data_IF_374421403183
#
_entry.id   IF_374421403183
#
_cell.length_a   1.000
_cell.length_b   1.000
_cell.length_c   1.000
_cell.angle_alpha   90.00
_cell.angle_beta   90.00
_cell.angle_gamma   90.00
#
_symmetry.space_group_name_H-M   'P 1'
#
loop_
_entity.id
_entity.type
_entity.pdbx_description
1 polymer ?
#
# COMPACT_ATOMS: atom_id res chain seq x y z
N UNK A 1 -68.00 106.14 -144.35
CA UNK A 1 -69.19 105.13 -143.91
C UNK A 1 -67.74 104.15 -144.56
N UNK A 2 -66.88 103.79 -145.20
CA UNK A 2 -66.05 102.50 -145.44
C UNK A 2 -64.84 102.26 -144.55
N UNK A 3 -64.51 103.05 -143.97
CA UNK A 3 -63.59 103.17 -142.68
C UNK A 3 -64.23 102.81 -141.15
N UNK A 4 -65.39 103.18 -141.01
CA UNK A 4 -65.75 102.50 -139.84
C UNK A 4 -66.37 100.98 -139.59
N UNK A 5 -66.67 100.90 -141.01
CA UNK A 5 -67.47 99.08 -141.05
C UNK A 5 -65.52 98.85 -140.90
N UNK A 6 -64.58 98.33 -141.60
CA UNK A 6 -63.13 97.94 -141.08
C UNK A 6 -62.89 97.98 -140.34
N UNK A 7 -62.89 98.79 -139.53
CA UNK A 7 -62.07 98.98 -138.21
C UNK A 7 -63.17 98.13 -136.96
N UNK A 8 -64.38 98.30 -136.89
CA UNK A 8 -65.36 97.61 -136.38
C UNK A 8 -65.35 95.85 -136.78
N UNK A 9 -64.69 95.37 -137.85
CA UNK A 9 -64.58 93.90 -138.34
C UNK A 9 -63.22 93.84 -137.76
N UNK A 10 -62.09 94.68 -138.07
CA UNK A 10 -61.09 94.26 -137.21
C UNK A 10 -60.87 93.54 -135.59
N UNK A 11 -62.06 94.60 -135.02
CA UNK A 11 -62.17 94.79 -133.76
C UNK A 11 -62.92 93.35 -133.21
N UNK A 12 -63.99 92.92 -133.94
CA UNK A 12 -64.55 91.85 -133.92
C UNK A 12 -63.86 90.81 -134.12
N UNK A 13 -62.66 90.36 -135.24
CA UNK A 13 -61.90 89.50 -135.45
C UNK A 13 -60.54 89.34 -134.29
N UNK A 14 -60.43 90.82 -133.85
CA UNK A 14 -59.46 90.37 -132.70
C UNK A 14 -59.97 89.98 -131.25
N UNK A 15 -61.46 89.97 -131.12
CA UNK A 15 -61.90 89.91 -129.77
C UNK A 15 -62.02 88.55 -130.03
N UNK A 16 -62.55 87.73 -131.32
CA UNK A 16 -62.99 86.54 -131.74
C UNK A 16 -61.47 85.50 -131.63
N UNK A 17 -60.38 85.95 -132.17
CA UNK A 17 -59.09 85.32 -131.80
C UNK A 17 -58.95 85.51 -130.38
N UNK A 18 -59.29 86.54 -129.37
CA UNK A 18 -58.99 86.34 -127.64
C UNK A 18 -60.05 85.36 -127.12
N UNK A 19 -60.93 85.15 -127.46
CA UNK A 19 -62.03 84.41 -127.00
C UNK A 19 -61.80 82.99 -127.23
N UNK A 20 -61.70 82.63 -128.68
CA UNK A 20 -60.84 81.03 -128.89
C UNK A 20 -59.44 80.78 -127.85
N UNK A 21 -58.57 82.22 -127.64
CA UNK A 21 -57.17 82.22 -127.26
C UNK A 21 -57.58 81.71 -125.31
N UNK A 22 -58.86 82.54 -125.03
CA UNK A 22 -59.02 82.40 -123.64
C UNK A 22 -60.21 81.17 -123.49
N UNK A 23 -60.35 80.38 -124.33
CA UNK A 23 -60.90 79.16 -124.22
C UNK A 23 -60.14 78.58 -124.46
N UNK A 24 -59.37 78.06 -125.19
CA UNK A 24 -57.46 77.45 -124.97
C UNK A 24 -57.03 77.36 -123.73
N UNK A 25 -57.00 78.56 -122.90
CA UNK A 25 -56.37 78.51 -122.17
C UNK A 25 -56.92 77.98 -120.83
N UNK A 26 -58.24 78.52 -120.44
CA UNK A 26 -59.54 77.56 -120.19
C UNK A 26 -59.37 76.05 -119.77
N UNK A 27 -59.38 75.80 -121.40
CA UNK A 27 -59.13 73.60 -121.58
C UNK A 27 -57.93 73.19 -120.83
N UNK A 28 -56.36 74.62 -121.41
CA UNK A 28 -55.20 74.32 -120.88
C UNK A 28 -55.28 74.07 -119.03
N UNK A 29 -56.10 74.88 -118.57
CA UNK A 29 -55.80 75.40 -117.18
C UNK A 29 -56.54 74.20 -116.79
N UNK A 30 -58.09 73.69 -117.06
CA UNK A 30 -58.79 72.42 -116.58
C UNK A 30 -58.05 71.12 -116.52
N UNK A 31 -57.46 71.51 -117.75
CA UNK A 31 -56.45 69.50 -118.04
C UNK A 31 -55.32 70.06 -117.10
N UNK A 32 -54.77 70.60 -116.17
CA UNK A 32 -53.96 70.72 -115.74
C UNK A 32 -54.08 70.85 -114.06
N UNK A 33 -55.09 71.35 -113.28
CA UNK A 33 -56.38 71.12 -112.77
C UNK A 33 -56.47 69.62 -112.56
N UNK A 34 -56.96 69.15 -113.34
CA UNK A 34 -57.40 67.61 -113.74
C UNK A 34 -56.16 66.69 -113.53
N UNK A 35 -55.09 67.15 -113.97
CA UNK A 35 -54.30 66.27 -113.43
C UNK A 35 -53.36 66.71 -112.06
N UNK A 36 -53.55 67.59 -111.72
CA UNK A 36 -52.68 67.77 -110.05
C UNK A 36 -53.88 66.81 -109.56
N UNK A 37 -55.33 67.04 -109.60
CA UNK A 37 -56.78 66.28 -108.91
C UNK A 37 -55.61 64.59 -108.53
N UNK A 38 -55.67 64.32 -110.23
CA UNK A 38 -55.16 62.94 -110.13
C UNK A 38 -53.62 62.51 -109.53
N UNK A 39 -53.17 63.45 -109.53
CA UNK A 39 -51.86 63.33 -109.38
C UNK A 39 -51.87 63.36 -107.32
N UNK A 40 -52.57 64.34 -106.75
CA UNK A 40 -52.65 64.94 -105.80
C UNK A 40 -53.59 62.95 -105.06
N UNK A 41 -54.43 62.87 -105.65
CA UNK A 41 -55.44 61.54 -105.46
C UNK A 41 -54.28 59.85 -105.10
N UNK A 42 -53.69 60.14 -106.19
CA UNK A 42 -52.59 58.94 -106.16
C UNK A 42 -51.50 59.22 -105.43
N UNK A 43 -51.20 60.37 -104.76
CA UNK A 43 -49.97 60.32 -103.95
C UNK A 43 -51.15 60.24 -102.33
N UNK A 44 -51.79 60.55 -101.89
CA UNK A 44 -52.59 60.47 -100.72
C UNK A 44 -53.14 59.03 -100.75
N UNK A 45 -53.72 58.10 -101.73
CA UNK A 45 -53.91 56.87 -101.83
C UNK A 45 -52.54 55.84 -101.47
N UNK A 46 -51.38 56.42 -101.94
CA UNK A 46 -49.99 55.96 -102.02
C UNK A 46 -49.43 56.17 -100.04
N UNK A 47 -49.64 57.27 -99.61
CA UNK A 47 -49.35 57.83 -98.55
C UNK A 47 -50.54 56.98 -97.29
N UNK A 48 -51.71 57.01 -97.87
CA UNK A 48 -52.28 55.99 -97.23
C UNK A 48 -51.83 54.29 -97.02
N UNK A 49 -51.73 54.26 -97.93
CA UNK A 49 -51.12 52.95 -97.53
C UNK A 49 -49.88 52.35 -97.02
N UNK A 50 -49.30 53.52 -97.51
CA UNK A 50 -47.25 53.51 -96.64
C UNK A 50 -48.03 53.32 -94.95
N UNK A 51 -48.73 54.21 -94.43
CA UNK A 51 -49.49 54.62 -92.97
C UNK A 51 -50.15 53.39 -92.58
N UNK A 52 -50.94 52.67 -93.55
CA UNK A 52 -51.48 51.33 -93.02
C UNK A 52 -50.34 50.11 -92.84
N UNK A 53 -49.55 50.13 -93.90
CA UNK A 53 -48.38 49.15 -93.98
C UNK A 53 -47.93 49.70 -93.05
N UNK A 54 -46.92 50.54 -92.28
CA UNK A 54 -46.15 50.95 -91.11
C UNK A 54 -46.86 50.66 -89.59
N UNK A 55 -48.69 51.52 -89.83
CA UNK A 55 -49.39 50.95 -88.50
C UNK A 55 -49.04 49.10 -88.23
N UNK A 56 -49.40 48.29 -89.20
CA UNK A 56 -50.09 46.74 -89.20
C UNK A 56 -48.68 46.55 -88.56
N UNK A 57 -47.60 46.54 -89.44
CA UNK A 57 -46.02 45.95 -89.01
C UNK A 57 -45.47 46.40 -87.71
N UNK A 58 -46.01 48.16 -87.09
CA UNK A 58 -45.87 48.10 -85.33
C UNK A 58 -46.84 47.12 -84.45
N UNK A 59 -47.99 47.32 -85.04
CA UNK A 59 -48.94 46.52 -84.04
C UNK A 59 -48.42 45.02 -84.19
N UNK A 60 -48.25 44.35 -84.94
CA UNK A 60 -47.30 43.11 -85.37
C UNK A 60 -46.15 42.96 -83.96
N UNK A 61 -45.41 43.65 -84.06
CA UNK A 61 -44.06 43.48 -83.69
C UNK A 61 -44.18 43.89 -82.30
N UNK A 62 -45.15 45.46 -81.76
CA UNK A 62 -46.11 45.33 -80.51
C UNK A 62 -46.34 43.85 -79.59
N UNK A 63 -47.30 43.35 -80.76
CA UNK A 63 -47.57 42.13 -79.90
C UNK A 63 -46.51 41.37 -80.18
N UNK A 64 -45.55 41.16 -80.78
CA UNK A 64 -44.56 39.94 -80.20
C UNK A 64 -44.10 40.16 -79.29
N UNK A 65 -43.25 41.27 -79.05
CA UNK A 65 -42.64 41.92 -78.01
C UNK A 65 -43.45 41.54 -76.70
N UNK A 66 -44.44 41.77 -76.78
CA UNK A 66 -45.72 41.51 -75.15
C UNK A 66 -45.90 40.51 -74.99
N UNK A 67 -45.78 39.75 -76.25
CA UNK A 67 -45.84 37.78 -76.44
C UNK A 67 -44.76 37.52 -75.61
N UNK A 68 -43.56 37.85 -75.77
CA UNK A 68 -42.07 37.63 -75.66
C UNK A 68 -41.92 38.09 -74.36
N UNK A 69 -42.49 39.17 -73.53
CA UNK A 69 -42.30 39.61 -72.18
C UNK A 69 -42.84 39.38 -71.56
N UNK A 70 -44.20 38.77 -71.89
CA UNK A 70 -45.60 38.04 -70.98
C UNK A 70 -44.81 36.62 -70.47
N UNK A 71 -44.44 35.66 -71.44
CA UNK A 71 -43.15 34.90 -71.89
C UNK A 71 -42.33 34.52 -70.92
N UNK A 72 -41.42 35.40 -70.51
CA UNK A 72 -40.11 36.14 -69.47
C UNK A 72 -40.26 35.96 -68.71
N UNK A 73 -41.94 36.72 -68.39
CA UNK A 73 -42.25 37.06 -67.10
C UNK A 73 -42.98 35.85 -66.39
N UNK A 74 -43.64 35.30 -66.85
CA UNK A 74 -43.67 34.15 -66.52
C UNK A 74 -43.13 33.03 -66.27
N UNK A 75 -41.99 32.40 -67.13
CA UNK A 75 -41.09 31.73 -66.54
C UNK A 75 -39.87 31.79 -65.71
N UNK A 76 -39.62 33.09 -65.25
CA UNK A 76 -39.30 33.56 -63.93
C UNK A 76 -39.91 33.57 -63.13
N UNK A 77 -41.10 33.98 -63.15
CA UNK A 77 -41.92 33.74 -61.85
C UNK A 77 -42.10 32.34 -61.24
N UNK A 78 -42.03 31.65 -62.54
CA UNK A 78 -42.30 29.80 -61.59
C UNK A 78 -40.51 29.74 -61.33
N UNK A 79 -39.82 29.86 -62.01
CA UNK A 79 -38.13 29.72 -61.76
C UNK A 79 -38.04 30.04 -60.16
N UNK A 80 -38.56 31.63 -60.06
CA UNK A 80 -38.25 32.11 -58.42
C UNK A 80 -38.96 31.10 -57.68
N UNK A 81 -40.65 30.84 -57.73
CA UNK A 81 -41.15 29.74 -57.07
C UNK A 81 -40.61 28.54 -56.68
N UNK A 82 -39.75 27.98 -57.81
CA UNK A 82 -39.29 26.89 -57.82
C UNK A 82 -38.07 26.79 -55.96
N UNK A 83 -37.38 27.87 -56.68
CA UNK A 83 -36.40 28.25 -55.71
C UNK A 83 -36.69 28.83 -54.91
N UNK A 84 -38.08 29.60 -54.56
CA UNK A 84 -38.53 29.34 -53.05
C UNK A 84 -38.64 28.27 -52.41
N UNK A 85 -39.42 27.56 -53.01
CA UNK A 85 -39.47 25.75 -52.37
C UNK A 85 -38.33 25.18 -51.95
N UNK A 86 -37.20 25.00 -52.51
CA UNK A 86 -36.55 24.58 -52.50
C UNK A 86 -35.14 24.83 -51.63
N UNK A 87 -35.23 26.18 -51.37
CA UNK A 87 -34.60 26.72 -50.58
C UNK A 87 -35.30 26.67 -49.07
N UNK A 88 -36.89 26.62 -49.36
CA UNK A 88 -37.57 26.40 -47.86
C UNK A 88 -37.54 25.52 -47.50
N UNK A 89 -37.38 23.89 -48.11
CA UNK A 89 -37.02 22.51 -48.35
C UNK A 89 -35.47 22.23 -47.35
N UNK A 90 -34.77 22.94 -48.14
CA UNK A 90 -33.06 22.81 -47.80
C UNK A 90 -33.20 23.84 -46.18
N UNK A 91 -33.69 24.11 -46.06
CA UNK A 91 -33.92 25.45 -44.60
C UNK A 91 -34.45 24.53 -43.50
N UNK A 92 -35.51 23.90 -43.72
CA UNK A 92 -36.46 22.86 -42.82
C UNK A 92 -35.41 21.57 -42.62
N UNK A 93 -34.38 21.13 -43.93
CA UNK A 93 -34.13 19.44 -43.20
C UNK A 93 -32.77 19.88 -42.80
N UNK A 94 -32.03 20.91 -43.19
CA UNK A 94 -31.08 21.75 -41.41
C UNK A 94 -31.22 22.13 -40.47
N UNK A 95 -32.62 22.67 -40.53
CA UNK A 95 -33.25 22.76 -39.05
C UNK A 95 -33.55 21.42 -38.03
N UNK A 96 -34.05 20.58 -38.69
CA UNK A 96 -34.27 18.95 -38.80
C UNK A 96 -32.80 18.16 -38.23
N UNK A 97 -32.29 18.42 -39.38
CA UNK A 97 -30.52 17.63 -39.02
C UNK A 97 -29.91 18.31 -37.77
N UNK A 98 -29.94 19.55 -37.39
CA UNK A 98 -29.33 20.15 -36.34
C UNK A 98 -29.90 19.94 -35.13
N UNK A 99 -31.48 19.93 -35.14
CA UNK A 99 -32.24 19.58 -33.43
C UNK A 99 -31.81 18.01 -33.11
N UNK A 100 -31.42 16.89 -34.69
CA UNK A 100 -31.59 15.67 -34.08
C UNK A 100 -30.00 15.61 -33.60
N UNK A 101 -28.99 16.53 -34.25
CA UNK A 101 -27.62 15.95 -33.77
C UNK A 101 -27.58 16.39 -32.28
N UNK A 102 -28.86 17.97 -32.14
CA UNK A 102 -28.34 18.35 -30.65
C UNK A 102 -28.89 17.64 -29.67
N UNK A 103 -30.23 16.91 -30.13
CA UNK A 103 -30.41 15.84 -29.23
C UNK A 103 -29.95 14.59 -28.71
N UNK A 104 -28.80 14.45 -30.14
CA UNK A 104 -28.21 13.22 -30.00
C UNK A 104 -26.63 13.60 -28.99
N UNK A 105 -26.14 14.98 -29.27
CA UNK A 105 -25.24 15.11 -27.88
C UNK A 105 -25.46 15.72 -26.90
N UNK A 106 -26.54 15.60 -26.94
CA UNK A 106 -27.76 15.52 -25.46
C UNK A 106 -27.37 14.37 -24.45
N UNK A 107 -27.73 13.63 -25.35
CA UNK A 107 -27.87 12.11 -24.93
C UNK A 107 -26.89 11.55 -24.59
N UNK A 108 -25.65 11.79 -25.45
CA UNK A 108 -24.27 11.32 -25.21
C UNK A 108 -23.60 12.15 -24.08
N UNK A 109 -23.84 13.47 -23.78
CA UNK A 109 -23.17 13.87 -22.60
C UNK A 109 -23.68 13.34 -21.18
N UNK A 110 -25.26 13.35 -21.34
CA UNK A 110 -26.03 12.80 -20.09
C UNK A 110 -25.28 11.63 -19.97
N UNK A 111 -25.30 11.00 -20.74
CA UNK A 111 -24.51 9.30 -20.44
C UNK A 111 -23.62 9.00 -20.36
N UNK A 112 -22.23 9.71 -20.44
CA UNK A 112 -21.13 9.95 -20.10
C UNK A 112 -21.06 10.49 -18.91
N UNK A 113 -22.07 11.66 -18.44
CA UNK A 113 -21.56 11.82 -17.00
C UNK A 113 -22.33 10.90 -16.07
N UNK A 114 -23.31 10.22 -16.10
CA UNK A 114 -23.81 8.87 -15.23
C UNK A 114 -22.96 7.96 -15.15
N UNK A 115 -22.28 7.51 -16.63
CA UNK A 115 -21.03 6.55 -16.21
C UNK A 115 -19.77 7.20 -15.44
N UNK A 116 -19.66 8.28 -15.66
CA UNK A 116 -18.77 9.05 -14.82
C UNK A 116 -18.50 8.75 -13.21
N UNK A 117 -19.74 9.33 -12.70
CA UNK A 117 -20.53 9.48 -11.57
C UNK A 117 -20.79 7.88 -10.99
N UNK A 118 -21.01 6.92 -11.85
CA UNK A 118 -20.77 5.87 -11.82
C UNK A 118 -19.81 5.11 -11.23
N UNK A 119 -18.76 5.35 -12.62
CA UNK A 119 -16.99 5.34 -11.68
C UNK A 119 -16.61 5.18 -10.64
N UNK A 120 -16.75 6.66 -10.49
CA UNK A 120 -16.36 7.70 -9.45
C UNK A 120 -16.88 7.30 -8.30
N UNK A 121 -18.36 6.62 -7.63
CA UNK A 121 -18.79 5.88 -6.58
C UNK A 121 -18.24 4.36 -6.55
N UNK A 122 -17.92 3.77 -7.52
CA UNK A 122 -16.84 2.67 -7.28
C UNK A 122 -15.93 2.57 -6.76
N UNK A 123 -15.29 3.56 -7.60
CA UNK A 123 -13.76 4.06 -6.95
C UNK A 123 -13.90 4.34 -5.77
N UNK A 124 -14.30 5.19 -5.43
CA UNK A 124 -14.92 5.69 -3.72
C UNK A 124 -14.97 4.56 -3.18
N UNK A 125 -15.74 3.82 -3.01
CA UNK A 125 -16.49 2.68 -2.31
C UNK A 125 -15.28 1.65 -1.87
N UNK A 126 -14.59 1.35 -3.23
CA UNK A 126 -13.22 0.35 -3.05
C UNK A 126 -12.22 1.00 -2.62
N UNK A 127 -11.91 2.22 -2.44
CA UNK A 127 -10.72 3.08 -1.53
C UNK A 127 -11.20 2.90 0.05
N UNK A 128 -12.15 3.05 0.35
CA UNK A 128 -12.90 2.32 1.63
C UNK A 128 -12.83 1.13 2.21
N UNK A 129 -13.69 0.30 0.99
CA UNK A 129 -12.97 -1.47 1.75
C UNK A 129 -11.86 -1.29 1.76
N UNK A 130 -10.37 -1.34 1.27
CA UNK A 130 -9.05 -1.13 1.39
C UNK A 130 -8.76 -0.76 2.10
N UNK A 131 -8.93 0.56 2.23
CA UNK A 131 -8.92 0.93 4.01
C UNK A 131 -9.09 -0.07 5.18
N UNK A 132 -10.52 -0.07 5.29
CA UNK A 132 -10.76 -0.86 6.09
C UNK A 132 -10.24 -2.43 6.39
N UNK A 133 -9.83 -2.63 5.03
CA UNK A 133 -9.41 -4.45 5.04
C UNK A 133 -8.13 -3.96 5.85
N UNK A 134 -6.83 -3.29 5.04
CA UNK A 134 -5.50 -3.01 5.77
C UNK A 134 -5.77 -2.81 7.22
N UNK A 135 -6.76 -1.64 8.00
CA UNK A 135 -6.65 -1.69 9.43
C UNK A 135 -6.88 -2.40 10.04
N UNK A 136 -7.77 -3.56 9.59
CA UNK A 136 -8.57 -4.74 10.17
C UNK A 136 -6.72 -5.91 9.78
N UNK A 137 -6.42 -6.13 8.73
CA UNK A 137 -5.20 -6.29 8.82
C UNK A 137 -4.01 -6.30 10.05
N UNK A 138 -3.85 -4.86 10.05
CA UNK A 138 -2.58 -4.18 10.66
C UNK A 138 -2.93 -4.55 12.39
N UNK A 139 -4.26 -4.38 12.81
CA UNK A 139 -5.04 -5.06 13.82
C UNK A 139 -4.74 -6.16 14.50
N UNK A 140 -5.02 -6.82 13.19
CA UNK A 140 -4.55 -8.66 13.21
C UNK A 140 -3.17 -9.05 13.78
N UNK A 141 -2.30 -8.50 12.94
CA UNK A 141 -1.03 -8.33 13.27
C UNK A 141 -0.42 -8.30 14.49
N UNK A 142 -0.93 -6.94 15.10
CA UNK A 142 -0.46 -6.42 16.07
C UNK A 142 -0.74 -7.30 17.22
N UNK A 143 -1.84 -7.55 17.55
CA UNK A 143 -2.43 -8.72 18.11
C UNK A 143 -1.55 -9.76 18.48
N UNK A 144 -1.19 -10.38 17.33
CA UNK A 144 -0.82 -11.66 17.15
C UNK A 144 1.17 -11.41 17.41
N UNK A 145 1.37 -10.34 17.35
CA UNK A 145 2.82 -9.73 17.89
C UNK A 145 2.53 -10.19 19.10
N UNK A 146 1.98 -9.34 19.46
CA UNK A 146 1.72 -9.03 21.37
C UNK A 146 1.44 -10.46 21.90
N UNK A 147 0.47 -11.36 21.66
CA UNK A 147 0.39 -12.30 21.92
C UNK A 147 1.47 -13.17 22.03
N UNK A 148 2.17 -13.47 20.82
CA UNK A 148 3.35 -14.27 20.53
C UNK A 148 4.51 -13.56 21.83
N UNK A 149 4.92 -12.46 21.97
CA UNK A 149 5.74 -11.71 22.63
C UNK A 149 5.78 -11.78 24.18
N UNK A 150 4.02 -12.03 24.19
CA UNK A 150 3.82 -12.38 25.81
C UNK A 150 4.13 -14.05 26.20
N UNK A 151 3.74 -14.64 25.23
CA UNK A 151 3.79 -15.95 25.13
C UNK A 151 5.49 -16.61 25.32
N UNK A 152 6.05 -15.92 24.55
CA UNK A 152 7.59 -16.31 24.32
C UNK A 152 8.27 -15.53 25.94
N UNK A 153 7.92 -14.36 26.75
CA UNK A 153 8.24 -13.94 27.62
C UNK A 153 8.22 -14.71 28.53
N UNK A 154 6.67 -15.33 28.65
CA UNK A 154 5.97 -16.11 29.81
C UNK A 154 7.15 -17.54 29.67
N UNK A 155 7.26 -17.87 28.63
CA UNK A 155 7.97 -19.31 28.51
C UNK A 155 9.57 -19.09 29.06
N UNK A 156 10.25 -17.95 28.59
CA UNK A 156 11.90 -17.37 29.12
C UNK A 156 11.73 -17.05 31.11
N UNK A 157 10.25 -16.86 31.02
CA UNK A 157 9.93 -16.61 32.61
C UNK A 157 10.45 -18.13 33.49
N UNK A 158 9.28 -19.53 32.82
CA UNK A 158 9.55 -20.48 33.00
C UNK A 158 10.62 -21.04 32.95
N UNK A 159 11.47 -21.17 32.35
CA UNK A 159 12.90 -21.65 31.64
C UNK A 159 13.84 -21.52 32.86
N UNK A 160 13.79 -19.57 32.97
CA UNK A 160 14.78 -19.38 33.92
C UNK A 160 14.24 -19.56 35.62
N UNK A 161 13.10 -19.84 35.21
CA UNK A 161 12.78 -20.87 36.94
C UNK A 161 12.92 -21.75 36.81
N UNK A 162 13.39 -23.02 36.48
CA UNK A 162 13.79 -23.89 36.13
C UNK A 162 15.38 -24.26 36.00
N UNK A 163 15.41 -23.10 35.36
CA UNK A 163 17.26 -22.94 35.65
C UNK A 163 18.09 -22.30 36.66
N UNK A 164 18.10 -22.85 37.61
CA UNK A 164 18.99 -21.90 38.90
C UNK A 164 20.27 -22.18 39.28
N UNK A 165 20.72 -21.26 37.92
CA UNK A 165 22.28 -21.15 38.60
C UNK A 165 22.92 -21.44 39.90
N UNK A 166 23.85 -22.12 40.58
CA UNK A 166 23.91 -22.20 42.03
C UNK A 166 23.74 -23.35 42.09
N UNK A 167 22.89 -24.19 41.83
CA UNK A 167 22.06 -25.46 42.00
C UNK A 167 23.16 -26.37 42.14
N UNK A 168 23.41 -27.46 42.99
CA UNK A 168 24.13 -28.52 42.99
C UNK A 168 23.17 -29.63 43.30
N UNK A 169 24.20 -30.57 41.88
CA UNK A 169 23.55 -32.08 41.86
C UNK A 169 24.56 -33.09 41.53
N UNK A 170 23.55 -34.76 42.07
CA UNK A 170 25.21 -35.57 41.24
C UNK A 170 24.81 -36.26 40.42
N UNK A 171 25.47 -36.56 39.64
CA UNK A 171 25.18 -37.43 38.44
C UNK A 171 25.97 -38.52 38.54
N UNK A 172 25.17 -39.15 38.07
CA UNK A 172 25.95 -40.78 37.30
C UNK A 172 26.54 -41.27 35.98
N UNK A 173 27.56 -40.55 35.94
CA UNK A 173 28.10 -40.49 34.75
C UNK A 173 29.55 -39.39 35.41
N UNK A 174 30.34 -39.50 34.18
CA UNK A 174 31.77 -39.07 34.24
C UNK A 174 32.13 -37.58 34.24
N UNK A 175 31.32 -37.50 33.08
CA UNK A 175 31.46 -35.59 32.37
C UNK A 175 30.01 -34.57 32.95
N UNK A 176 30.31 -33.64 33.26
CA UNK A 176 29.25 -32.88 33.83
C UNK A 176 28.39 -32.61 32.23
N UNK A 177 26.88 -32.80 32.35
CA UNK A 177 26.12 -32.74 30.93
C UNK A 177 26.54 -30.66 30.60
N UNK A 178 25.79 -30.73 29.68
CA UNK A 178 25.42 -29.51 29.22
C UNK A 178 25.11 -28.27 29.96
N UNK A 179 25.78 -27.21 30.59
CA UNK A 179 25.00 -26.12 31.12
C UNK A 179 25.10 -26.42 32.94
N UNK A 180 26.00 -27.29 33.12
CA UNK A 180 26.94 -28.09 33.84
C UNK A 180 28.22 -27.55 34.27
N UNK A 181 28.53 -27.31 35.14
CA UNK A 181 30.10 -27.24 35.62
C UNK A 181 30.45 -28.55 36.57
N UNK A 182 31.41 -29.10 36.65
CA UNK A 182 31.51 -29.94 37.77
C UNK A 182 32.03 -29.02 39.29
N UNK A 183 31.99 -29.73 40.45
CA UNK A 183 31.76 -29.48 41.61
C UNK A 183 33.35 -29.38 42.19
N UNK A 184 34.24 -29.12 41.69
CA UNK A 184 35.76 -29.83 41.43
C UNK A 184 37.15 -28.27 42.11
N UNK A 185 36.73 -27.51 42.38
CA UNK A 185 37.02 -26.13 43.06
C UNK A 185 37.71 -25.49 42.08
N UNK A 186 37.63 -25.20 40.52
CA UNK A 186 38.41 -24.55 39.36
C UNK A 186 37.64 -23.61 39.43
N UNK A 187 38.51 -22.64 39.12
CA UNK A 187 38.56 -20.99 38.87
C UNK A 187 38.00 -21.03 37.51
N UNK A 188 36.72 -20.35 37.07
CA UNK A 188 36.11 -20.22 36.02
C UNK A 188 35.81 -18.67 35.79
N UNK A 189 35.21 -18.42 34.60
CA UNK A 189 35.42 -16.85 34.10
C UNK A 189 33.81 -16.38 34.86
N UNK A 190 34.09 -14.88 35.08
CA UNK A 190 32.76 -14.51 35.60
C UNK A 190 32.16 -13.88 34.43
N UNK A 191 32.57 -13.51 33.31
CA UNK A 191 32.59 -13.19 31.80
C UNK A 191 31.50 -14.02 31.44
N UNK A 192 31.75 -15.58 31.16
CA UNK A 192 31.43 -16.49 31.11
C UNK A 192 30.34 -17.18 31.56
N UNK A 193 30.10 -17.12 33.06
CA UNK A 193 29.35 -17.66 33.75
C UNK A 193 28.77 -16.87 34.61
N UNK A 194 28.20 -15.62 34.12
CA UNK A 194 27.80 -14.34 34.98
C UNK A 194 26.58 -14.56 35.87
N UNK A 195 25.40 -15.46 35.08
CA UNK A 195 23.92 -16.17 36.31
C UNK A 195 24.81 -16.45 37.46
N UNK A 196 25.94 -18.05 37.50
CA UNK A 196 26.65 -18.35 38.50
C UNK A 196 27.15 -17.68 39.44
N UNK A 197 27.90 -16.05 39.04
CA UNK A 197 28.76 -15.44 39.56
C UNK A 197 28.07 -14.53 40.38
N UNK A 198 26.88 -14.23 40.27
CA UNK A 198 26.03 -13.69 40.79
C UNK A 198 25.08 -14.47 41.69
N UNK A 199 25.24 -15.82 41.46
CA UNK A 199 24.55 -16.63 42.42
C UNK A 199 25.34 -17.13 43.58
N UNK A 200 26.81 -17.08 43.58
CA UNK A 200 27.53 -17.81 44.35
C UNK A 200 28.97 -16.71 44.60
N UNK A 201 29.20 -15.64 44.33
CA UNK A 201 29.88 -14.95 44.59
C UNK A 201 31.20 -15.56 44.21
N UNK A 202 32.33 -14.88 45.40
CA UNK A 202 33.59 -15.55 45.39
C UNK A 202 33.34 -16.62 46.70
N UNK A 203 32.23 -17.34 47.21
CA UNK A 203 31.71 -18.57 48.47
C UNK A 203 33.03 -18.97 48.78
N UNK A 204 33.75 -20.07 47.04
CA UNK A 204 34.23 -20.72 47.54
C UNK A 204 35.82 -20.27 47.08
N UNK A 205 35.94 -19.12 47.03
CA UNK A 205 37.33 -18.62 46.50
C UNK A 205 37.13 -17.26 45.36
N UNK A 206 38.48 -16.75 45.24
CA UNK A 206 38.55 -15.16 44.79
C UNK A 206 38.98 -15.34 43.08
N UNK A 207 39.25 -16.92 42.67
CA UNK A 207 40.01 -17.45 41.54
C UNK A 207 41.31 -16.32 41.75
N UNK A 208 41.68 -15.76 40.06
CA UNK A 208 42.19 -14.69 40.49
C UNK A 208 42.01 -13.19 40.78
N UNK A 209 41.16 -13.09 41.66
CA UNK A 209 40.30 -11.87 42.36
C UNK A 209 39.94 -10.63 41.26
N UNK A 210 39.83 -10.78 39.97
CA UNK A 210 39.05 -10.22 38.82
C UNK A 210 38.28 -10.56 38.13
N UNK A 211 38.86 -11.73 36.83
CA UNK A 211 38.40 -12.77 36.27
C UNK A 211 37.89 -13.55 36.10
N UNK A 212 38.15 -14.08 37.50
CA UNK A 212 37.53 -15.58 37.05
C UNK A 212 36.88 -16.00 38.95
N UNK A 213 36.06 -17.10 39.47
CA UNK A 213 35.67 -17.33 40.73
C UNK A 213 35.92 -18.63 40.90
N UNK A 214 35.96 -19.25 42.33
CA UNK A 214 36.20 -20.77 42.11
C UNK A 214 34.60 -21.10 42.55
N UNK A 215 34.50 -22.66 42.03
CA UNK A 215 33.37 -23.48 42.20
C UNK A 215 33.61 -24.07 43.86
N UNK A 216 32.89 -24.33 43.91
CA UNK A 216 32.64 -25.55 45.34
C UNK A 216 33.59 -26.88 44.58
N UNK A 217 34.40 -27.45 45.95
CA UNK A 217 35.59 -28.57 45.56
C UNK A 217 34.12 -29.57 46.54
N UNK A 218 33.47 -30.43 45.85
CA UNK A 218 32.33 -31.39 46.67
C UNK A 218 33.27 -33.11 46.68
N UNK A 219 34.53 -32.78 46.03
CA UNK A 219 35.37 -34.63 45.80
C UNK A 219 35.50 -35.16 47.16
N UNK A 220 35.22 -35.92 47.52
CA UNK A 220 35.04 -36.59 48.56
C UNK A 220 34.49 -36.57 50.14
N UNK A 221 33.53 -35.14 49.83
CA UNK A 221 32.90 -34.67 51.16
C UNK A 221 31.61 -34.80 51.49
N UNK A 222 30.54 -34.87 52.52
CA UNK A 222 29.79 -35.09 53.20
C UNK A 222 29.18 -33.33 52.80
N UNK A 223 27.96 -33.94 52.32
CA UNK A 223 27.22 -32.30 52.23
C UNK A 223 25.96 -32.54 53.62
N UNK A 224 26.06 -31.82 54.31
CA UNK A 224 25.23 -31.63 55.21
C UNK A 224 24.30 -30.27 55.38
N UNK A 225 23.22 -29.84 55.86
CA UNK A 225 22.47 -28.85 55.58
C UNK A 225 23.24 -27.44 56.30
N UNK A 226 22.79 -26.33 56.41
CA UNK A 226 23.77 -25.37 56.68
C UNK A 226 22.11 -24.70 57.58
N UNK A 227 23.05 -24.39 59.13
CA UNK A 227 22.44 -24.64 60.05
C UNK A 227 21.50 -22.91 60.26
N UNK A 228 21.85 -22.12 59.64
CA UNK A 228 20.79 -20.83 58.84
C UNK A 228 20.64 -20.05 60.04
N UNK A 229 20.73 -20.35 61.17
CA UNK A 229 20.47 -19.71 62.88
C UNK A 229 19.19 -20.73 63.37
N UNK A 230 19.32 -21.75 63.36
CA UNK A 230 18.77 -22.75 63.90
C UNK A 230 19.36 -23.36 65.17
N UNK A 231 20.85 -23.19 65.35
CA UNK A 231 21.77 -23.82 66.20
C UNK A 231 21.69 -24.64 66.82
N UNK A 232 21.74 -25.69 65.92
CA UNK A 232 21.97 -27.12 65.92
C UNK A 232 23.64 -27.17 65.75
N UNK A 233 24.29 -26.55 64.76
CA UNK A 233 25.32 -26.26 64.19
C UNK A 233 26.38 -24.89 64.09
N UNK A 234 25.90 -24.42 65.00
CA UNK A 234 25.93 -22.87 65.48
C UNK A 234 27.68 -22.55 65.41
N UNK A 235 27.78 -21.26 64.73
CA UNK A 235 29.13 -20.84 64.28
C UNK A 235 29.72 -21.34 62.84
N UNK A 236 28.96 -22.33 62.12
CA UNK A 236 29.41 -22.45 60.93
C UNK A 236 29.19 -21.80 59.75
N UNK A 237 29.85 -21.67 58.69
CA UNK A 237 29.29 -20.60 57.71
C UNK A 237 29.33 -21.45 56.34
N UNK A 238 28.15 -20.66 55.63
CA UNK A 238 28.28 -21.41 54.07
C UNK A 238 28.98 -21.44 53.29
N UNK A 239 29.01 -22.71 52.67
CA UNK A 239 30.72 -23.17 52.29
C UNK A 239 32.05 -23.80 53.33
N UNK A 240 31.66 -23.90 54.11
CA UNK A 240 32.88 -24.31 55.34
C UNK A 240 33.08 -25.38 55.22
N UNK A 241 34.81 -25.75 55.30
CA UNK A 241 34.97 -27.20 55.81
C UNK A 241 35.01 -27.52 56.64
N UNK A 242 34.76 -28.78 57.41
CA UNK A 242 34.95 -29.73 58.45
C UNK A 242 35.78 -30.62 58.38
N UNK A 243 36.79 -30.81 59.50
CA UNK A 243 37.49 -32.32 59.44
C UNK A 243 36.86 -33.12 59.82
N UNK A 244 37.02 -34.45 59.87
CA UNK A 244 35.96 -35.60 60.30
C UNK A 244 36.18 -35.79 61.37
N UNK A 245 35.26 -35.90 62.61
CA UNK A 245 35.32 -36.04 64.31
C UNK A 245 34.53 -37.32 64.31
N UNK A 246 35.01 -38.10 65.12
CA UNK A 246 34.34 -39.03 65.88
C UNK A 246 33.85 -38.31 67.26
N UNK A 247 32.47 -38.47 67.82
CA UNK A 247 31.94 -38.55 68.60
C UNK A 247 33.19 -38.98 70.35
N UNK A 248 32.93 -38.01 71.74
CA UNK A 248 33.70 -38.39 72.60
C UNK A 248 32.85 -39.75 73.44
N UNK A 249 33.52 -40.87 73.58
CA UNK A 249 33.22 -42.03 74.16
C UNK A 249 34.52 -42.61 75.01
N UNK A 250 33.61 -43.67 75.90
CA UNK A 250 34.95 -44.25 76.56
C UNK A 250 34.99 -45.89 76.47
N UNK A 251 35.77 -46.75 76.94
CA UNK A 251 35.47 -48.06 76.76
C UNK A 251 36.14 -48.61 78.79
N UNK A 252 35.20 -49.45 79.03
CA UNK A 252 34.83 -49.82 80.10
C UNK A 252 35.70 -51.05 80.23
N UNK A 253 36.94 -51.59 80.67
CA UNK A 253 37.24 -52.70 81.09
C UNK A 253 36.58 -54.15 81.83
N UNK A 254 36.01 -54.84 81.12
CA UNK A 254 35.87 -55.71 82.12
C UNK A 254 36.89 -56.84 82.81
N UNK A 255 36.28 -56.83 83.92
CA UNK A 255 37.76 -57.74 84.62
C UNK A 255 39.32 -57.21 84.49
N UNK A 256 39.62 -55.91 84.90
CA UNK A 256 40.30 -55.93 85.87
C UNK A 256 40.69 -55.90 87.42
N UNK A 257 41.01 -57.61 88.13
CA UNK A 257 41.20 -57.48 88.71
C UNK A 257 42.58 -57.21 88.93
N UNK A 258 42.51 -55.94 89.80
CA UNK A 258 44.09 -54.86 90.40
C UNK A 258 44.78 -55.71 91.36
N UNK A 259 44.29 -56.61 91.39
CA UNK A 259 45.35 -57.18 92.98
C UNK A 259 46.96 -56.41 92.69
N UNK A 260 47.72 -55.47 94.03
CA UNK A 260 48.90 -54.89 93.82
C UNK A 260 50.04 -55.70 93.15
N UNK A 261 50.51 -55.57 92.02
CA UNK A 261 51.67 -56.56 91.34
C UNK A 261 50.79 -57.32 89.77
N UNK A 262 49.90 -57.67 89.60
CA UNK A 262 49.08 -58.10 88.38
C UNK A 262 49.76 -57.19 87.09
N UNK A 263 50.66 -57.50 86.69
CA UNK A 263 50.65 -57.12 85.24
C UNK A 263 49.22 -57.51 84.38
N UNK A 264 48.86 -56.59 83.14
CA UNK A 264 48.29 -57.10 82.57
C UNK A 264 48.16 -57.91 81.30
N UNK A 265 48.06 -59.11 81.77
CA UNK A 265 48.76 -60.62 80.85
C UNK A 265 48.29 -60.32 79.31
N UNK A 266 48.57 -60.66 78.32
CA UNK A 266 48.29 -60.63 76.89
C UNK A 266 47.34 -61.83 76.88
N UNK A 267 46.48 -62.40 76.52
CA UNK A 267 45.38 -63.06 75.89
C UNK A 267 46.06 -64.34 75.44
N UNK A 268 45.81 -65.37 75.69
CA UNK A 268 46.72 -66.83 76.05
C UNK A 268 46.76 -66.73 74.00
N UNK A 269 48.22 -66.93 73.77
CA UNK A 269 47.66 -67.25 72.61
C UNK A 269 49.88 -66.32 71.74
N UNK A 270 49.60 -65.00 72.05
CA UNK A 270 50.84 -64.25 71.73
C UNK A 270 51.72 -63.95 72.73
N UNK A 271 52.59 -64.51 72.67
CA UNK A 271 54.08 -64.06 73.41
C UNK A 271 54.73 -62.59 72.94
N UNK A 272 54.05 -61.64 72.84
CA UNK A 272 54.76 -60.41 73.16
C UNK A 272 53.47 -59.36 74.39
N UNK A 273 54.75 -59.04 74.87
CA UNK A 273 54.36 -58.19 76.06
C UNK A 273 54.75 -56.77 75.50
N UNK A 274 53.69 -56.71 74.91
CA UNK A 274 53.61 -55.08 74.67
C UNK A 274 53.66 -54.41 76.15
N UNK A 275 55.00 -53.63 76.19
CA UNK A 275 55.28 -52.34 76.97
C UNK A 275 54.58 -51.03 76.76
N UNK A 276 53.06 -51.26 76.81
CA UNK A 276 52.87 -49.98 77.00
C UNK A 276 52.97 -49.08 78.26
N UNK A 277 53.41 -48.41 78.63
CA UNK A 277 54.48 -47.69 79.88
C UNK A 277 52.69 -47.07 80.69
N UNK A 278 52.17 -48.39 81.73
CA UNK A 278 51.59 -48.05 82.65
C UNK A 278 52.27 -46.42 83.84
N UNK A 279 51.88 -45.34 83.47
CA UNK A 279 52.69 -43.97 84.15
C UNK A 279 52.12 -44.44 85.32
N UNK A 280 52.14 -45.66 86.50
CA UNK A 280 51.70 -45.84 87.49
C UNK A 280 52.40 -44.78 88.69
N UNK A 281 51.53 -44.19 88.95
CA UNK A 281 51.81 -43.96 90.53
C UNK A 281 50.98 -43.72 91.27
N UNK A 282 51.18 -45.12 92.31
CA UNK A 282 50.20 -45.21 93.37
C UNK A 282 50.60 -44.57 94.93
N UNK A 283 50.30 -44.05 95.30
CA UNK A 283 49.65 -44.31 96.52
C UNK A 283 48.67 -43.28 97.41
N UNK A 284 47.62 -43.98 97.65
CA UNK A 284 46.00 -43.50 98.14
C UNK A 284 46.33 -43.49 99.40
N UNK A 285 45.84 -43.08 100.12
CA UNK A 285 45.51 -43.31 101.50
C UNK A 285 43.83 -42.76 101.82
N UNK A 286 43.23 -43.32 101.56
CA UNK A 286 41.45 -42.98 101.64
C UNK A 286 41.02 -43.01 100.43
N UNK A 287 39.59 -43.50 100.49
CA UNK A 287 38.37 -43.07 99.68
C UNK A 287 38.23 -42.79 98.33
N UNK A 288 39.06 -42.34 97.59
CA UNK A 288 38.88 -41.99 95.99
C UNK A 288 38.82 -42.89 94.92
N UNK A 289 38.33 -42.68 93.79
CA UNK A 289 38.00 -43.81 93.20
C UNK A 289 39.70 -43.64 92.02
N UNK A 290 40.20 -44.97 91.58
CA UNK A 290 41.58 -44.42 90.85
C UNK A 290 41.28 -44.63 89.44
N UNK A 291 41.59 -43.32 88.47
CA UNK A 291 41.01 -43.64 87.39
C UNK A 291 42.76 -44.21 86.45
N UNK A 292 42.76 -45.34 86.28
CA UNK A 292 43.79 -45.93 85.18
C UNK A 292 43.70 -45.71 83.51
N UNK A 293 44.43 -44.81 83.40
CA UNK A 293 44.46 -44.81 81.86
C UNK A 293 44.93 -45.76 80.74
N UNK A 294 44.15 -46.40 80.10
CA UNK A 294 44.74 -48.24 79.36
C UNK A 294 44.26 -47.25 78.03
N UNK A 295 45.40 -47.67 76.87
CA UNK A 295 44.92 -47.46 75.87
C UNK A 295 44.73 -48.79 74.94
N UNK A 296 43.51 -48.70 74.15
CA UNK A 296 43.10 -50.24 73.06
C UNK A 296 44.32 -49.48 72.07
N UNK A 297 44.82 -50.96 71.59
CA UNK A 297 45.13 -50.77 70.04
C UNK A 297 44.25 -49.84 69.04
N UNK A 298 44.63 -48.78 68.05
CA UNK A 298 43.84 -48.47 66.66
C UNK A 298 42.94 -49.85 66.35
N UNK A 299 42.31 -49.62 65.62
CA UNK A 299 41.31 -50.48 65.05
C UNK A 299 40.48 -49.71 63.96
N UNK A 300 40.09 -49.99 62.47
CA UNK A 300 39.67 -49.99 61.27
C UNK A 300 40.75 -49.41 60.55
N UNK A 301 40.47 -47.93 59.57
CA UNK A 301 41.02 -47.75 58.52
C UNK A 301 41.38 -46.55 58.85
N UNK A 302 42.02 -45.70 58.05
CA UNK A 302 42.58 -44.18 57.83
C UNK A 302 41.41 -43.22 58.10
N UNK A 303 40.07 -43.22 58.06
CA UNK A 303 38.98 -42.37 57.70
C UNK A 303 37.81 -43.06 58.27
N UNK A 304 36.89 -42.59 59.04
CA UNK A 304 35.41 -43.13 59.50
C UNK A 304 34.99 -42.77 58.91
N UNK A 305 34.08 -43.54 58.06
CA UNK A 305 32.81 -42.94 57.24
C UNK A 305 31.67 -44.31 57.34
N UNK A 306 30.13 -43.68 57.38
CA UNK A 306 29.21 -44.85 56.51
C UNK A 306 29.29 -45.20 55.30
N UNK A 307 29.27 -46.51 55.17
CA UNK A 307 28.76 -46.87 53.29
C UNK A 307 28.48 -45.97 52.55
N UNK A 308 28.90 -45.61 51.60
CA UNK A 308 28.47 -44.62 50.69
C UNK A 308 29.06 -45.08 48.99
N UNK A 309 28.24 -44.36 48.09
CA UNK A 309 28.58 -44.56 46.45
C UNK A 309 28.96 -42.63 46.02
N UNK A 310 30.02 -42.83 45.28
CA UNK A 310 30.23 -41.98 44.46
C UNK A 310 29.81 -41.53 43.55
N UNK A 311 29.37 -40.10 43.15
CA UNK A 311 28.63 -39.84 42.20
C UNK A 311 29.46 -38.19 41.62
N UNK A 312 29.46 -38.16 40.75
CA UNK A 312 30.06 -36.60 40.34
C UNK A 312 29.57 -35.39 40.70
N UNK A 313 29.20 -34.75 41.74
CA UNK A 313 28.55 -33.03 41.97
C UNK A 313 28.99 -32.40 41.00
N UNK A 314 28.07 -31.59 40.70
CA UNK A 314 28.04 -30.32 39.76
C UNK A 314 27.19 -29.41 39.78
N UNK A 315 27.69 -28.33 39.12
CA UNK A 315 27.02 -26.90 39.92
C UNK A 315 26.26 -26.26 38.19
N UNK A 316 24.91 -25.60 38.42
CA UNK A 316 24.20 -25.33 37.43
C UNK A 316 25.00 -23.60 36.75
N UNK A 317 25.25 -23.70 35.93
CA UNK A 317 25.62 -22.07 35.11
C UNK A 317 24.93 -21.36 34.70
#
# INVERSE_FOLDING_TARGET
>A
MTKFETNLTEVIEELQVKDVELEAKDVDLQNQIDSEVVARTDADTKLQANIDAEANARNVTDKDLQDQITKEVIARTDSEKALQTNIDAEANARNVADKDLQGQITKEIAARTEGDKALQSSIDAEIVARADADSKLQIAINTEVDARTKADQGLQVQIDALNIAGTVQYFARQTAPDGWLKANGSAVSRAQYAKLFAAIGTLFGAGDGSTTFNLPDLRGEFVRGFDDGRGVDAGRTLGGMQNSLLGTHYHALLNANLNAGGMIGAAPGDGNVYNDSISQVVTKTSGDPVIIWANTSPTGGAETRPRNIALLACIKY
#
